data_IF_521150611982
#
_entry.id   IF_521150611982
#
_cell.length_a   1.000
_cell.length_b   1.000
_cell.length_c   1.000
_cell.angle_alpha   90.00
_cell.angle_beta   90.00
_cell.angle_gamma   90.00
#
_symmetry.space_group_name_H-M   'P 1'
#
loop_
_entity.id
_entity.type
_entity.pdbx_description
1 polymer ?
#
# COMPACT_ATOMS: atom_id res chain seq x y z
N UNK A 1 4.97 -2.36 14.12
CA UNK A 1 4.77 -2.17 12.69
C UNK A 1 5.44 -2.79 11.55
N UNK A 2 4.81 -4.20 10.94
CA UNK A 2 5.13 -4.86 9.98
C UNK A 2 4.54 -4.36 8.29
N UNK A 3 5.28 -3.67 7.62
CA UNK A 3 4.87 -3.44 6.12
C UNK A 3 5.00 -4.39 4.97
N UNK A 4 4.21 -5.37 4.62
CA UNK A 4 4.57 -6.26 3.41
C UNK A 4 4.33 -5.85 2.03
N UNK A 5 5.24 -5.32 1.13
CA UNK A 5 4.82 -5.05 -0.03
C UNK A 5 4.68 -6.25 -0.83
N UNK A 6 4.07 -6.47 -2.21
CA UNK A 6 4.31 -7.36 -3.53
C UNK A 6 4.61 -8.64 -2.90
N UNK A 7 4.06 -9.43 -1.40
CA UNK A 7 3.90 -10.87 -1.13
C UNK A 7 3.09 -11.64 -2.63
N UNK A 8 4.01 -12.54 -2.70
CA UNK A 8 3.01 -13.96 -3.51
C UNK A 8 2.03 -14.73 -2.31
N UNK A 9 2.46 -14.70 -1.11
CA UNK A 9 2.16 -15.67 -0.08
C UNK A 9 2.62 -15.39 1.06
N UNK A 10 1.75 -15.01 1.98
CA UNK A 10 2.30 -14.78 3.60
C UNK A 10 2.65 -15.91 4.55
N UNK A 11 4.09 -16.00 5.31
CA UNK A 11 4.92 -16.75 5.96
C UNK A 11 3.43 -17.39 6.80
N UNK A 12 3.55 -18.31 6.92
CA UNK A 12 2.70 -19.45 8.34
C UNK A 12 2.94 -18.49 9.33
N UNK A 13 2.50 -17.93 10.12
CA UNK A 13 2.61 -16.93 11.75
C UNK A 13 2.25 -18.69 12.88
N UNK A 14 2.12 -19.21 12.51
CA UNK A 14 1.53 -20.40 13.87
C UNK A 14 3.31 -21.14 13.99
N UNK A 15 3.88 -21.27 13.35
CA UNK A 15 5.19 -21.90 13.61
C UNK A 15 6.48 -21.01 14.17
N UNK A 16 5.65 -19.59 14.39
CA UNK A 16 6.93 -18.69 14.70
C UNK A 16 7.24 -19.01 16.15
N UNK A 17 6.84 -19.73 17.28
CA UNK A 17 7.70 -20.06 18.07
C UNK A 17 8.65 -20.65 18.39
N UNK A 18 9.01 -21.10 17.45
CA UNK A 18 10.34 -22.16 16.98
C UNK A 18 11.37 -22.03 16.25
N UNK A 19 10.98 -20.85 15.34
CA UNK A 19 12.00 -20.17 14.32
C UNK A 19 13.55 -19.87 15.53
N UNK A 20 14.51 -20.49 14.81
CA UNK A 20 16.39 -20.09 15.94
C UNK A 20 16.17 -18.87 14.88
N UNK A 21 15.37 -17.64 14.58
CA UNK A 21 15.62 -16.55 14.77
C UNK A 21 14.62 -15.76 15.33
N UNK A 22 15.65 -15.32 16.47
CA UNK A 22 14.93 -14.71 17.77
C UNK A 22 14.85 -13.06 17.91
N UNK A 23 15.16 -12.22 16.68
CA UNK A 23 14.56 -11.48 16.34
C UNK A 23 13.25 -11.18 15.84
N UNK A 24 12.70 -11.90 14.75
CA UNK A 24 11.72 -11.88 13.85
C UNK A 24 10.48 -12.68 14.47
N UNK A 25 11.29 -13.36 15.81
CA UNK A 25 9.94 -14.02 16.13
C UNK A 25 9.68 -13.05 17.73
N UNK A 26 10.12 -12.26 18.24
CA UNK A 26 9.45 -11.48 18.88
C UNK A 26 8.97 -10.57 18.26
N UNK A 27 9.42 -9.91 17.16
CA UNK A 27 8.76 -8.84 17.10
C UNK A 27 7.52 -9.24 16.25
N UNK A 28 7.08 -10.41 16.10
CA UNK A 28 5.62 -10.34 15.76
C UNK A 28 4.99 -11.17 16.98
N UNK A 29 5.06 -11.43 17.96
CA UNK A 29 4.77 -11.65 19.32
C UNK A 29 4.36 -10.31 19.92
N UNK A 30 4.40 -8.91 19.81
CA UNK A 30 4.61 -8.08 20.57
C UNK A 30 3.98 -7.02 18.88
N UNK A 31 3.71 -7.73 17.76
CA UNK A 31 3.14 -6.83 16.73
C UNK A 31 1.98 -6.18 17.38
N UNK A 32 2.12 -4.78 17.24
CA UNK A 32 0.39 -3.95 17.65
C UNK A 32 -0.32 -3.81 16.31
N UNK A 33 0.67 -3.42 15.43
CA UNK A 33 0.06 -2.82 14.14
C UNK A 33 1.01 -3.87 12.89
N UNK A 34 0.02 -3.96 12.40
CA UNK A 34 0.17 -5.22 11.14
C UNK A 34 -0.76 -4.57 10.52
N UNK A 35 0.28 -4.05 8.57
CA UNK A 35 -0.48 -3.31 7.40
C UNK A 35 -0.11 -3.97 5.99
N UNK A 36 -1.03 -4.46 5.37
CA UNK A 36 -0.74 -5.06 4.60
C UNK A 36 -1.43 -4.77 3.07
N UNK A 37 -0.41 -3.99 2.45
CA UNK A 37 -0.63 -3.11 0.91
C UNK A 37 0.09 -3.88 -0.11
N UNK A 38 -1.40 -3.71 -1.20
CA UNK A 38 -0.69 -4.02 -2.32
C UNK A 38 -0.28 -5.55 -2.64
N UNK A 39 -1.29 -6.39 -1.32
CA UNK A 39 -0.73 -7.63 -1.66
C UNK A 39 -1.81 -8.56 -2.64
N UNK A 40 -1.73 -8.43 -3.91
CA UNK A 40 -2.39 -8.94 -4.84
C UNK A 40 -2.42 -10.51 -5.53
N UNK A 41 -1.29 -10.96 -4.98
CA UNK A 41 -1.05 -11.93 -4.76
C UNK A 41 -1.78 -13.23 -3.76
N UNK A 42 -1.97 -12.15 -2.80
CA UNK A 42 -1.83 -13.27 -1.14
C UNK A 42 -3.70 -13.28 -1.47
N UNK A 43 -4.05 -14.34 -1.89
CA UNK A 43 -5.90 -14.87 -1.74
C UNK A 43 -6.22 -15.36 -0.14
N UNK A 44 -5.91 -15.27 0.61
CA UNK A 44 -5.44 -15.31 2.12
C UNK A 44 -4.84 -15.42 2.90
N UNK A 45 -5.46 -15.09 3.87
CA UNK A 45 -4.66 -15.00 5.05
C UNK A 45 -3.63 -16.09 5.85
N UNK A 46 -3.06 -16.49 6.62
CA UNK A 46 -2.70 -17.23 7.56
C UNK A 46 -3.32 -17.03 8.75
N UNK A 47 -3.03 -17.99 9.69
CA UNK A 47 -4.10 -17.94 11.12
C UNK A 47 -3.19 -16.91 11.44
N UNK A 48 -4.11 -15.75 12.52
CA UNK A 48 -3.61 -14.64 13.61
C UNK A 48 -3.79 -14.60 14.85
N UNK A 49 -4.17 -16.08 15.29
CA UNK A 49 -4.58 -16.79 16.84
C UNK A 49 -3.23 -16.04 17.50
N UNK A 50 -1.98 -16.22 17.23
CA UNK A 50 -0.83 -16.09 18.21
C UNK A 50 -0.47 -14.46 17.88
N UNK A 51 -1.58 -13.54 17.16
CA UNK A 51 -0.89 -11.93 17.50
C UNK A 51 -1.69 -11.54 18.42
N UNK A 52 -1.63 -11.82 19.88
CA UNK A 52 -2.54 -11.44 20.93
C UNK A 52 -2.27 -9.70 21.26
N UNK A 53 -1.05 -9.30 21.34
CA UNK A 53 -0.86 -7.89 20.94
C UNK A 53 -1.24 -7.02 20.27
N UNK A 54 -2.47 -7.26 19.32
CA UNK A 54 -2.54 -7.03 17.91
C UNK A 54 -3.82 -5.97 18.27
N UNK A 55 -3.52 -4.57 17.82
CA UNK A 55 -4.28 -3.21 18.02
C UNK A 55 -4.47 -2.68 17.02
N UNK A 56 -4.27 -2.39 15.91
CA UNK A 56 -4.44 -2.28 14.30
C UNK A 56 -4.37 -3.59 13.48
N UNK A 57 -4.83 -3.65 12.69
CA UNK A 57 -4.83 -4.53 11.26
C UNK A 57 -5.51 -3.51 10.20
N UNK A 58 -4.39 -3.13 9.35
CA UNK A 58 -5.04 -3.04 7.93
C UNK A 58 -4.56 -3.55 7.04
N UNK A 59 -5.70 -3.68 5.87
CA UNK A 59 -5.79 -4.40 4.91
C UNK A 59 -6.35 -3.08 3.42
N UNK A 60 -5.37 -2.33 3.25
CA UNK A 60 -5.41 -1.03 2.03
C UNK A 60 -4.84 -1.45 0.61
N UNK A 61 -4.82 -0.59 0.03
CA UNK A 61 -4.69 -0.19 -1.48
C UNK A 61 -5.08 -1.91 -1.60
N UNK A 62 -4.53 -2.48 -3.47
CA UNK A 62 -5.05 -3.09 -3.61
C UNK A 62 -4.94 -4.63 -2.97
N UNK A 63 -6.04 -5.40 -2.80
CA UNK A 63 -5.93 -6.81 -2.32
C UNK A 63 -7.08 -7.41 -2.79
N UNK A 64 -6.61 -8.80 -3.71
CA UNK A 64 -7.84 -9.97 -4.19
C UNK A 64 -8.28 -10.03 -3.43
N UNK A 65 -7.52 -10.75 -1.64
CA UNK A 65 -8.44 -11.04 -0.66
C UNK A 65 -10.03 -10.07 -0.49
N UNK A 66 -9.90 -9.23 -0.60
CA UNK A 66 -11.22 -7.82 -0.24
C UNK A 66 -12.44 -8.47 -1.46
N UNK A 67 -12.05 -8.98 -2.35
CA UNK A 67 -12.34 -9.22 -3.73
C UNK A 67 -12.93 -10.17 -4.20
N UNK A 68 -12.07 -11.48 -3.68
CA UNK A 68 -12.00 -12.81 -4.28
C UNK A 68 -13.14 -13.64 -3.26
N UNK A 69 -14.22 -13.14 -2.35
CA UNK A 69 -14.89 -13.40 -1.46
C UNK A 69 -14.10 -14.08 0.12
N UNK A 70 -13.19 -14.07 0.13
CA UNK A 70 -12.06 -14.23 1.23
C UNK A 70 -12.72 -13.52 2.55
N UNK A 71 -12.80 -12.54 2.52
CA UNK A 71 -12.30 -11.32 3.75
C UNK A 71 -14.19 -11.01 3.84
N UNK A 72 -14.99 -10.66 2.68
CA UNK A 72 -16.48 -10.03 2.58
C UNK A 72 -17.10 -11.12 2.55
N UNK A 73 -17.17 -12.49 3.01
CA UNK A 73 -18.31 -13.26 2.26
C UNK A 73 -18.74 -13.51 0.90
N UNK A 74 -18.32 -12.35 0.05
CA UNK A 74 -18.80 -11.71 -1.14
C UNK A 74 -17.13 -11.64 -2.39
N UNK A 75 -18.10 -12.74 -3.58
CA UNK A 75 -17.18 -12.26 -4.77
C UNK A 75 -17.47 -11.37 -5.27
N UNK A 76 -16.65 -10.49 -5.77
CA UNK A 76 -16.76 -8.88 -6.63
C UNK A 76 -15.81 -8.81 -7.52
N UNK A 77 -15.69 -9.81 -8.62
CA UNK A 77 -14.30 -9.43 -9.19
C UNK A 77 -14.67 -8.45 -10.23
N UNK A 78 -15.47 -7.22 -10.05
CA UNK A 78 -15.71 -5.98 -10.32
C UNK A 78 -15.35 -4.84 -9.71
N UNK A 79 -15.07 -4.84 -8.41
CA UNK A 79 -14.18 -4.41 -7.28
C UNK A 79 -13.04 -3.72 -8.03
N UNK A 80 -12.26 -2.23 -7.77
CA UNK A 80 -11.42 -1.65 -8.38
C UNK A 80 -9.91 -3.03 -7.65
N UNK A 81 -9.81 -3.37 -6.39
CA UNK A 81 -9.20 -4.61 -5.52
C UNK A 81 -8.73 -5.33 -7.04
N UNK A 82 -9.58 -6.23 -7.55
CA UNK A 82 -9.88 -7.26 -8.57
C UNK A 82 -9.54 -6.98 -9.94
N UNK A 83 -9.83 -5.92 -10.19
CA UNK A 83 -9.55 -5.16 -11.55
C UNK A 83 -8.26 -5.91 -12.28
N UNK A 84 -8.33 -6.19 -13.29
CA UNK A 84 -7.30 -6.72 -14.42
C UNK A 84 -5.99 -5.84 -14.86
N UNK A 85 -5.00 -6.53 -15.04
CA UNK A 85 -3.41 -5.71 -15.32
C UNK A 85 -3.06 -6.51 -16.02
N UNK A 86 -2.63 -6.22 -17.07
CA UNK A 86 -1.57 -6.52 -18.30
C UNK A 86 -0.42 -6.90 -17.47
N UNK A 87 -0.12 -8.87 -17.79
CA UNK A 87 0.39 -9.56 -17.37
C UNK A 87 0.43 -10.47 -16.13
N UNK A 88 -1.11 -9.81 -15.37
CA UNK A 88 -1.22 -10.69 -14.10
C UNK A 88 -2.33 -11.58 -14.69
N UNK A 89 -1.73 -12.41 -13.63
CA UNK A 89 -3.30 -13.63 -13.66
C UNK A 89 -4.56 -12.98 -13.40
N UNK A 90 -5.73 -14.00 -13.70
CA UNK A 90 -7.27 -13.11 -13.66
C UNK A 90 -7.42 -13.78 -11.88
N UNK A 91 -7.76 -12.81 -11.55
CA UNK A 91 -8.05 -13.24 -9.94
C UNK A 91 -9.54 -14.25 -9.73
N UNK A 92 -9.63 -15.24 -8.94
CA UNK A 92 -9.98 -16.12 -8.96
C UNK A 92 -11.15 -16.31 -7.59
N UNK A 93 -12.35 -16.41 -8.08
CA UNK A 93 -13.32 -16.25 -6.36
C UNK A 93 -12.86 -17.65 -5.66
N UNK A 94 -12.86 -17.39 -4.74
CA UNK A 94 -12.66 -18.78 -3.57
C UNK A 94 -14.44 -19.40 -2.94
N UNK A 95 -13.87 -20.62 -2.69
CA UNK A 95 -15.42 -21.41 -2.01
C UNK A 95 -15.01 -21.03 -0.58
N UNK A 96 -14.20 -20.68 0.14
CA UNK A 96 -14.18 -20.49 1.36
C UNK A 96 -14.17 -18.78 1.82
N UNK A 97 -14.47 -18.84 3.23
CA UNK A 97 -14.50 -17.56 3.62
C UNK A 97 -13.38 -17.39 4.65
N UNK A 98 -12.88 -16.06 5.31
CA UNK A 98 -11.83 -16.19 6.36
C UNK A 98 -12.43 -17.15 7.72
N UNK A 99 -11.60 -17.55 8.15
CA UNK A 99 -11.91 -18.71 9.78
C UNK A 99 -12.73 -17.83 10.91
N UNK A 100 -13.23 -17.92 11.43
CA UNK A 100 -13.70 -17.30 12.44
C UNK A 100 -12.85 -16.95 13.58
N UNK A 101 -12.00 -17.60 13.69
CA UNK A 101 -10.64 -16.91 14.47
C UNK A 101 -9.81 -16.16 14.19
N UNK A 102 -9.76 -15.99 12.81
CA UNK A 102 -8.84 -14.65 12.21
C UNK A 102 -10.00 -13.39 12.46
N UNK A 103 -11.30 -13.60 12.18
CA UNK A 103 -12.20 -12.75 12.33
C UNK A 103 -12.33 -11.81 13.52
N UNK A 104 -12.08 -12.91 14.54
CA UNK A 104 -12.21 -12.55 15.54
C UNK A 104 -10.98 -11.53 16.38
N UNK A 105 -9.65 -11.67 15.89
CA UNK A 105 -8.53 -11.18 16.29
C UNK A 105 -8.79 -9.51 15.33
N UNK A 106 -9.26 -9.44 14.42
CA UNK A 106 -9.32 -8.54 13.77
C UNK A 106 -10.37 -7.49 13.89
N UNK A 107 -12.00 -8.26 14.13
CA UNK A 107 -12.26 -7.77 14.95
C UNK A 107 -12.22 -6.52 16.40
N UNK A 108 -11.27 -6.85 17.02
CA UNK A 108 -10.87 -6.38 18.30
C UNK A 108 -9.61 -5.61 18.13
N UNK A 109 -9.69 -5.08 17.11
CA UNK A 109 -8.17 -4.29 16.51
C UNK A 109 -8.57 -3.46 15.82
N UNK A 110 -8.37 -2.02 16.14
CA UNK A 110 -9.03 -1.00 15.30
C UNK A 110 -8.76 -0.87 14.14
N UNK A 111 -9.03 -1.16 13.24
CA UNK A 111 -8.96 -2.33 11.79
C UNK A 111 -9.64 -1.10 10.60
N UNK A 112 -8.53 -0.97 9.93
CA UNK A 112 -9.11 -0.34 8.33
C UNK A 112 -8.50 -1.63 7.12
N UNK A 113 -9.77 -1.95 6.92
CA UNK A 113 -10.13 -3.75 5.96
C UNK A 113 -10.78 -3.64 4.88
N UNK A 114 -10.21 -3.68 3.42
CA UNK A 114 -10.81 -3.41 2.49
C UNK A 114 -11.20 -2.31 2.28
N UNK A 115 -10.96 -1.39 2.99
CA UNK A 115 -11.11 0.38 2.70
C UNK A 115 -10.59 0.78 1.08
N UNK A 116 -11.73 1.29 0.65
CA UNK A 116 -11.13 1.74 -0.56
C UNK A 116 -10.21 2.78 -0.48
N UNK A 117 -9.64 3.07 -1.85
CA UNK A 117 -8.13 3.88 -1.85
C UNK A 117 -8.35 5.21 -0.91
N UNK A 118 -7.94 4.49 0.15
CA UNK A 118 -7.44 5.22 1.96
C UNK A 118 -6.23 6.58 1.38
N UNK A 119 -6.69 7.79 1.32
CA UNK A 119 -5.56 8.75 0.83
C UNK A 119 -4.74 8.84 2.14
N UNK A 120 -4.29 7.52 2.89
CA UNK A 120 -2.79 7.17 3.69
C UNK A 120 -1.74 6.95 3.13
N UNK A 121 -1.25 7.05 2.23
CA UNK A 121 -0.07 7.48 1.37
C UNK A 121 0.08 8.35 0.44
N UNK A 122 0.23 8.84 -0.27
CA UNK A 122 0.72 9.70 -1.10
C UNK A 122 1.59 8.41 -1.85
N UNK A 123 1.04 7.57 -3.02
CA UNK A 123 1.53 6.62 -3.19
C UNK A 123 3.42 6.69 -3.73
N UNK A 124 3.66 6.02 -3.19
CA UNK A 124 5.59 5.62 -3.43
C UNK A 124 5.84 5.00 -4.23
N UNK A 125 4.43 5.23 -5.43
CA UNK A 125 4.89 6.04 -6.43
C UNK A 125 5.04 7.41 -6.83
N UNK A 126 6.07 7.90 -6.34
CA UNK A 126 6.07 9.45 -6.78
C UNK A 126 5.96 9.37 -8.11
N UNK A 127 4.79 10.66 -8.82
CA UNK A 127 4.77 10.97 -10.36
C UNK A 127 5.80 10.67 -10.65
N UNK A 128 7.22 11.09 -10.32
CA UNK A 128 8.25 10.68 -11.00
C UNK A 128 8.59 9.41 -11.62
N UNK A 129 8.00 8.49 -10.79
CA UNK A 129 7.86 6.80 -10.85
C UNK A 129 7.13 6.67 -12.39
N UNK A 130 5.63 6.93 -12.06
CA UNK A 130 4.66 7.37 -13.30
C UNK A 130 5.28 7.75 -14.61
N UNK A 131 6.49 8.83 -14.54
CA UNK A 131 6.46 9.64 -15.28
C UNK A 131 7.99 9.89 -16.12
N UNK A 132 8.54 8.38 -15.86
CA UNK A 132 9.49 7.95 -16.27
C UNK A 132 11.12 8.33 -15.34
N UNK A 133 10.48 8.26 -14.07
CA UNK A 133 11.86 8.65 -13.16
C UNK A 133 12.23 10.67 -13.13
N UNK A 134 12.02 11.27 -13.84
CA UNK A 134 12.20 12.49 -14.16
C UNK A 134 11.71 13.95 -12.86
N UNK A 135 12.92 13.88 -12.10
CA UNK A 135 11.92 14.66 -11.35
C UNK A 135 11.68 16.28 -11.75
N UNK A 136 10.99 16.83 -11.31
CA UNK A 136 9.93 18.51 -11.67
C UNK A 136 9.89 18.21 -13.53
N UNK A 137 9.52 17.18 -13.84
CA UNK A 137 8.93 17.82 -14.95
C UNK A 137 7.66 17.04 -15.23
N UNK A 138 6.65 18.36 -15.65
CA UNK A 138 5.58 18.27 -15.70
C UNK A 138 5.13 16.75 -16.38
N UNK A 139 4.31 16.68 -15.54
CA UNK A 139 3.47 15.04 -16.12
C UNK A 139 2.17 15.32 -15.56
N UNK A 140 1.03 14.89 -16.24
CA UNK A 140 -0.41 14.61 -16.01
C UNK A 140 -0.99 13.06 -16.77
N UNK A 141 -1.25 12.81 -15.64
CA UNK A 141 -1.77 11.63 -15.52
C UNK A 141 -3.24 11.81 -15.38
N UNK A 142 -4.35 12.50 -15.96
CA UNK A 142 -5.51 12.51 -15.38
C UNK A 142 -5.81 13.86 -14.59
N UNK A 143 -6.24 14.04 -13.72
CA UNK A 143 -6.18 14.93 -12.41
C UNK A 143 -5.43 14.67 -11.49
N UNK A 144 -4.53 13.71 -11.55
CA UNK A 144 -2.93 13.78 -10.66
C UNK A 144 -1.68 14.38 -10.75
N UNK A 145 -1.74 15.13 -9.77
CA UNK A 145 -0.44 15.40 -9.90
C UNK A 145 0.24 15.24 -8.87
N UNK A 146 2.01 15.35 -8.69
CA UNK A 146 2.89 15.03 -8.09
C UNK A 146 2.96 15.28 -7.00
N UNK A 147 3.05 14.93 -6.22
CA UNK A 147 2.92 15.23 -4.40
C UNK A 147 4.44 15.96 -4.02
N UNK A 148 5.10 16.38 -5.05
CA UNK A 148 6.42 16.83 -4.55
C UNK A 148 6.42 17.95 -5.80
N UNK A 149 4.69 18.30 -5.78
CA UNK A 149 4.66 19.27 -6.58
C UNK A 149 4.57 20.62 -5.84
N UNK A 150 4.00 20.88 -4.79
CA UNK A 150 3.69 21.83 -3.46
C UNK A 150 4.84 21.60 -3.11
N UNK A 151 5.63 21.01 -2.26
CA UNK A 151 6.76 21.02 -1.93
C UNK A 151 7.87 22.06 -2.75
N UNK A 152 7.79 21.59 -3.92
CA UNK A 152 9.21 22.34 -5.27
C UNK A 152 8.58 23.38 -5.34
N UNK A 153 7.03 24.00 -5.50
CA UNK A 153 6.86 24.90 -5.70
C UNK A 153 6.96 26.07 -4.41
N UNK A 154 7.06 25.64 -3.16
CA UNK A 154 7.52 26.32 -2.17
C UNK A 154 9.43 26.57 -2.46
N UNK A 155 9.76 25.73 -2.76
CA UNK A 155 11.02 25.97 -2.36
C UNK A 155 11.68 26.73 -3.81
N UNK A 156 11.17 26.61 -4.61
CA UNK A 156 11.36 27.56 -5.79
C UNK A 156 10.83 29.19 -5.02
N UNK A 157 9.71 29.34 -4.46
CA UNK A 157 9.43 30.61 -4.29
C UNK A 157 10.13 31.53 -2.97
N UNK A 158 10.77 30.45 -2.25
CA UNK A 158 11.54 31.15 -1.33
C UNK A 158 13.47 30.74 -1.61
N UNK A 159 13.69 30.61 -2.89
CA UNK A 159 14.96 30.20 -3.29
C UNK A 159 15.66 29.59 -2.30
N UNK A 160 15.35 28.38 -1.90
CA UNK A 160 16.24 27.65 -1.02
C UNK A 160 16.20 26.01 -1.97
N UNK A 161 17.07 25.04 -1.60
CA UNK A 161 17.81 23.96 -1.87
C UNK A 161 18.30 24.18 -3.49
N UNK A 162 17.79 22.81 -4.47
CA UNK A 162 18.59 23.21 -5.54
C UNK A 162 17.92 24.06 -6.64
N UNK A 163 19.07 24.83 -7.62
CA UNK A 163 18.77 26.01 -8.32
C UNK A 163 18.00 25.12 -9.44
N UNK A 164 16.70 26.41 -9.39
CA UNK A 164 15.64 25.05 -10.60
C UNK A 164 16.31 25.50 -11.92
N UNK A 165 15.46 24.82 -12.70
CA UNK A 165 15.75 25.09 -14.22
C UNK A 165 14.34 25.30 -14.68
N UNK A 166 14.90 26.22 -15.57
CA UNK A 166 13.63 26.94 -16.23
C UNK A 166 13.09 26.36 -17.12
N UNK A 167 13.85 25.51 -18.20
CA UNK A 167 13.45 24.73 -19.23
C UNK A 167 13.00 23.60 -18.86
N UNK A 168 12.86 23.42 -17.20
CA UNK A 168 11.81 21.96 -16.57
C UNK A 168 10.80 22.37 -16.09
N UNK A 169 11.08 23.55 -14.98
CA UNK A 169 10.19 23.50 -14.36
C UNK A 169 9.41 25.09 -14.52
N UNK A 170 9.45 25.69 -15.59
CA UNK A 170 8.65 26.92 -15.92
C UNK A 170 7.22 26.74 -15.28
N UNK A 171 6.32 25.43 -15.31
CA UNK A 171 5.22 25.24 -15.00
C UNK A 171 4.80 25.39 -13.34
N UNK A 172 6.32 25.12 -12.80
CA UNK A 172 6.18 25.20 -11.09
C UNK A 172 6.87 26.72 -10.56
N UNK A 173 6.33 27.69 -11.73
CA UNK A 173 6.93 28.77 -11.21
C UNK A 173 8.51 29.48 -11.21
N UNK A 174 9.21 28.22 -12.10
CA UNK A 174 10.52 28.63 -11.97
C UNK A 174 11.10 29.68 -13.38
N UNK A 175 11.50 30.81 -13.36
CA UNK A 175 11.76 32.22 -13.95
C UNK A 175 13.25 32.05 -14.61
N UNK A 176 13.13 32.06 -15.83
CA UNK A 176 14.30 32.15 -16.60
C UNK A 176 14.73 33.96 -16.31
N UNK A 177 15.88 33.83 -15.09
CA UNK A 177 16.68 35.01 -15.62
C UNK A 177 17.69 35.77 -16.44
N UNK A 178 15.74 36.09 -17.49
CA UNK A 178 16.55 37.31 -18.88
C UNK A 178 16.00 38.02 -18.30
N UNK A 179 16.90 39.22 -18.15
CA UNK A 179 17.05 40.48 -18.15
C UNK A 179 16.36 41.20 -16.28
#
# INVERSE_FOLDING_TARGET
MAILDSLVELPNLDDLENLEVLEIVKAFHNLEVLEIEEAFHVMRLPSLTNLRSLTAFNLICRNEMCCNRYINGVCDLSDYQCAPRVGEPAVECLSETMYAENEAVINKAQSYVCAGPVNIHPPDVTTDIVCGGAMYKECRMGNVSGENERARRLQIAREVGPKCNPDVEAWLGCRSLLT
#
